data_IF_465425862856
#
_entry.id   IF_465425862856
#
_cell.length_a   1.000
_cell.length_b   1.000
_cell.length_c   1.000
_cell.angle_alpha   90.00
_cell.angle_beta   90.00
_cell.angle_gamma   90.00
#
_symmetry.space_group_name_H-M   'P 1'
#
loop_
_entity.id
_entity.type
_entity.pdbx_description
1 polymer ?
#
# COMPACT_ATOMS: atom_id res chain seq x y z
N UNK A 1 -22.75 -25.63 6.00
CA UNK A 1 -22.00 -25.13 5.45
C UNK A 1 -20.80 -23.84 6.00
N UNK A 2 -20.49 -23.31 6.64
CA UNK A 2 -19.44 -22.84 7.40
C UNK A 2 -19.73 -21.23 6.30
N UNK A 3 -19.93 -20.48 6.90
CA UNK A 3 -20.19 -19.22 6.38
C UNK A 3 -18.78 -18.32 6.08
N UNK A 4 -17.75 -18.32 5.33
CA UNK A 4 -17.26 -17.30 5.79
C UNK A 4 -17.16 -15.78 5.41
N UNK A 5 -17.06 -15.35 6.20
CA UNK A 5 -17.00 -14.11 6.10
C UNK A 5 -16.08 -13.25 5.17
N UNK A 6 -17.00 -12.76 4.06
CA UNK A 6 -15.69 -11.74 3.00
C UNK A 6 -15.73 -10.43 3.66
N UNK A 7 -14.66 -10.27 3.57
CA UNK A 7 -14.06 -8.33 4.05
C UNK A 7 -13.31 -8.29 2.76
N UNK A 8 -14.21 -7.04 2.13
CA UNK A 8 -13.84 -6.12 1.09
C UNK A 8 -13.81 -4.63 1.22
N UNK A 9 -12.34 -4.20 0.51
CA UNK A 9 -12.09 -2.28 0.64
C UNK A 9 -13.68 -2.05 0.05
N UNK A 10 -13.89 -1.06 0.60
CA UNK A 10 -14.88 0.02 0.43
C UNK A 10 -14.29 1.05 -0.12
N UNK A 11 -14.14 1.25 -1.79
CA UNK A 11 -13.22 2.10 -2.76
C UNK A 11 -14.30 3.55 -2.79
N UNK A 12 -13.60 4.60 -1.55
CA UNK A 12 -14.50 6.06 -2.26
C UNK A 12 -12.85 6.93 -2.88
N UNK A 13 -13.05 6.82 -4.32
CA UNK A 13 -12.38 7.15 -4.94
C UNK A 13 -13.39 8.69 -5.66
N UNK A 14 -12.68 10.18 -5.15
CA UNK A 14 -12.95 11.79 -6.22
C UNK A 14 -12.16 12.49 -6.76
N UNK A 15 -12.33 12.99 -7.51
CA UNK A 15 -11.16 13.92 -8.48
C UNK A 15 -11.97 15.08 -7.78
N UNK A 16 -11.17 16.10 -7.45
CA UNK A 16 -11.28 17.29 -7.42
C UNK A 16 -10.48 18.23 -8.82
N UNK A 17 -11.59 19.03 -9.52
CA UNK A 17 -11.20 19.37 -10.78
C UNK A 17 -10.85 21.20 -10.19
N UNK A 18 -11.01 21.14 -9.34
CA UNK A 18 -9.99 23.10 -8.92
C UNK A 18 -8.42 22.89 -8.83
N UNK A 19 -8.39 21.65 -8.03
CA UNK A 19 -6.98 21.35 -7.57
C UNK A 19 -6.39 20.49 -8.70
N UNK A 20 -7.12 19.83 -9.24
CA UNK A 20 -6.48 18.52 -9.99
C UNK A 20 -6.16 17.07 -9.50
N UNK A 21 -6.95 16.67 -8.14
CA UNK A 21 -6.44 15.87 -7.49
C UNK A 21 -7.28 14.80 -7.58
N UNK A 22 -6.64 13.96 -7.34
CA UNK A 22 -7.16 12.25 -6.96
C UNK A 22 -7.21 12.05 -5.58
N UNK A 23 -8.19 11.76 -5.02
CA UNK A 23 -8.56 11.02 -3.39
C UNK A 23 -9.23 9.73 -3.34
N UNK A 24 -8.05 9.01 -2.53
CA UNK A 24 -8.82 7.25 -2.40
C UNK A 24 -9.14 7.38 -0.92
N UNK A 25 -10.15 6.98 -0.13
CA UNK A 25 -10.31 7.02 1.26
C UNK A 25 -10.02 7.73 1.62
N UNK A 26 -10.04 9.63 1.00
CA UNK A 26 -9.94 10.89 2.20
C UNK A 26 -7.59 10.91 1.22
N UNK A 27 -7.64 10.21 0.94
CA UNK A 27 -5.76 10.47 1.05
C UNK A 27 -5.72 10.35 -0.16
N UNK A 28 -5.28 11.61 -0.52
CA UNK A 28 -4.30 12.28 -1.87
C UNK A 28 -3.48 11.12 -2.43
N UNK A 29 -4.20 11.31 -3.82
CA UNK A 29 -3.25 9.99 -4.57
C UNK A 29 -2.93 11.10 -6.15
N UNK A 30 -1.68 10.12 -6.27
CA UNK A 30 -0.88 10.66 -7.88
C UNK A 30 -0.70 9.41 -8.60
N UNK A 31 -1.59 9.31 -9.95
CA UNK A 31 -1.29 8.05 -10.60
C UNK A 31 -0.33 8.19 -11.21
N UNK A 32 0.80 7.27 -11.43
CA UNK A 32 2.01 7.16 -12.29
C UNK A 32 1.57 5.77 -13.11
N UNK A 33 2.79 5.68 -14.15
CA UNK A 33 2.66 4.28 -14.28
C UNK A 33 3.91 3.46 -13.70
N UNK A 34 3.77 2.41 -13.80
CA UNK A 34 5.30 1.52 -13.38
C UNK A 34 6.45 2.01 -13.54
N UNK A 35 7.39 1.97 -14.78
CA UNK A 35 8.30 2.71 -15.49
C UNK A 35 8.92 3.66 -14.35
N UNK A 36 8.26 4.60 -13.33
CA UNK A 36 8.23 6.02 -12.93
C UNK A 36 8.72 5.43 -11.53
N UNK A 37 7.63 4.73 -11.36
CA UNK A 37 8.23 3.92 -9.66
C UNK A 37 9.10 3.05 -9.89
N UNK A 38 9.46 2.45 -10.54
CA UNK A 38 10.83 1.77 -10.88
C UNK A 38 12.41 2.60 -11.13
N UNK A 39 11.75 3.57 -11.66
CA UNK A 39 13.18 4.76 -12.29
C UNK A 39 13.56 5.08 -11.33
N UNK A 40 12.62 6.02 -10.42
CA UNK A 40 12.76 6.47 -8.69
C UNK A 40 13.26 5.83 -7.78
N UNK A 41 13.06 4.42 -7.52
CA UNK A 41 13.45 3.29 -6.70
C UNK A 41 14.85 3.14 -7.32
N UNK A 42 15.41 2.90 -8.59
CA UNK A 42 16.98 2.78 -9.40
C UNK A 42 17.30 4.00 -8.94
N UNK A 43 17.23 5.26 -8.83
CA UNK A 43 17.75 6.45 -8.32
C UNK A 43 17.93 6.27 -7.05
N UNK A 44 16.93 5.70 -6.34
CA UNK A 44 16.98 6.13 -4.43
C UNK A 44 18.44 4.76 -4.26
N UNK A 45 18.49 3.72 -4.91
CA UNK A 45 19.36 2.75 -4.75
C UNK A 45 20.67 3.46 -5.42
N UNK A 46 20.67 3.73 -6.11
CA UNK A 46 22.24 4.46 -7.03
C UNK A 46 22.58 5.55 -6.28
N UNK A 47 21.61 6.36 -5.30
CA UNK A 47 21.81 7.22 -4.34
C UNK A 47 23.37 7.26 -3.36
N UNK A 48 24.10 7.53 -3.39
CA UNK A 48 25.51 7.26 -2.63
C UNK A 48 25.70 8.07 -1.51
N UNK A 49 24.81 9.38 -1.19
CA UNK A 49 24.99 10.66 -0.83
C UNK A 49 24.14 10.71 0.73
N UNK A 50 23.04 10.06 0.71
CA UNK A 50 22.21 9.62 1.41
C UNK A 50 21.97 7.86 1.81
N UNK A 51 21.10 7.31 2.74
CA UNK A 51 20.13 6.41 2.89
C UNK A 51 19.04 6.38 2.13
N UNK A 52 19.12 6.25 0.74
CA UNK A 52 18.04 6.98 -0.10
C UNK A 52 16.74 5.79 0.09
N UNK A 53 17.25 4.07 0.14
CA UNK A 53 16.66 3.05 0.21
C UNK A 53 16.02 3.08 1.77
N UNK A 54 16.71 3.65 2.46
CA UNK A 54 15.80 3.77 3.86
C UNK A 54 14.40 4.84 4.00
N UNK A 55 14.83 6.29 3.31
CA UNK A 55 13.77 6.98 3.25
C UNK A 55 12.94 7.07 2.52
N UNK A 56 12.78 5.80 1.33
CA UNK A 56 12.20 5.29 0.95
C UNK A 56 11.12 4.44 1.58
N UNK A 57 11.83 3.48 2.58
CA UNK A 57 11.02 2.38 3.02
C UNK A 57 10.57 3.25 4.66
N UNK A 58 10.96 4.17 5.02
CA UNK A 58 10.36 5.29 6.25
C UNK A 58 9.27 5.70 5.47
N UNK A 59 9.23 6.35 4.45
CA UNK A 59 7.79 7.30 3.68
C UNK A 59 7.02 5.98 3.36
N UNK A 60 6.91 5.23 3.14
CA UNK A 60 6.45 3.92 2.49
C UNK A 60 5.30 3.42 3.74
N UNK A 61 6.17 3.43 5.04
CA UNK A 61 6.06 2.85 6.41
C UNK A 61 4.88 4.01 6.86
N UNK A 62 5.09 5.47 6.48
CA UNK A 62 4.14 6.26 7.19
C UNK A 62 3.28 6.73 6.47
N UNK A 63 3.22 6.42 5.35
CA UNK A 63 1.96 6.93 4.13
C UNK A 63 0.82 5.67 4.18
N UNK A 64 1.32 4.13 4.27
CA UNK A 64 0.41 3.37 4.50
C UNK A 64 -0.41 2.95 6.25
N UNK A 65 0.86 3.72 6.65
CA UNK A 65 0.44 3.79 8.13
C UNK A 65 -0.54 4.80 8.44
N UNK A 66 -0.86 6.10 7.86
CA UNK A 66 -2.17 7.37 7.83
C UNK A 66 -2.84 6.49 7.22
N UNK A 67 -2.65 6.26 5.98
CA UNK A 67 -4.03 5.40 5.16
C UNK A 67 -5.11 4.45 5.77
N UNK A 68 -4.16 3.76 6.32
CA UNK A 68 -5.25 2.02 6.85
C UNK A 68 -5.24 2.53 8.26
N UNK A 69 -4.44 3.31 9.06
CA UNK A 69 -4.78 4.06 10.53
C UNK A 69 -6.68 4.56 10.46
N UNK A 70 -6.86 5.59 9.62
CA UNK A 70 -7.86 6.53 8.86
C UNK A 70 -8.60 5.45 8.34
N UNK A 71 -8.19 4.74 7.41
CA UNK A 71 -9.30 3.44 6.69
C UNK A 71 -10.28 2.80 7.99
N UNK A 72 -9.57 2.19 8.74
CA UNK A 72 -9.64 1.05 9.66
C UNK A 72 -10.51 1.94 10.95
N UNK A 73 -10.27 3.02 11.54
CA UNK A 73 -11.16 4.32 12.29
C UNK A 73 -12.69 4.33 11.51
N UNK A 74 -12.91 4.91 10.45
CA UNK A 74 -13.58 5.04 9.48
C UNK A 74 -14.90 3.78 9.70
N UNK A 75 -14.00 2.72 9.41
CA UNK A 75 -15.26 1.87 9.01
C UNK A 75 -14.97 0.49 10.36
N UNK A 76 -14.57 1.21 11.49
CA UNK A 76 -14.91 0.40 12.37
C UNK A 76 -14.12 -0.99 12.67
N UNK A 77 -12.60 -1.01 11.67
CA UNK A 77 -12.21 -2.35 11.89
C UNK A 77 -11.37 -2.50 12.67
N UNK A 78 -11.77 -3.28 13.71
CA UNK A 78 -11.24 -3.83 14.99
C UNK A 78 -10.44 -5.21 15.21
N UNK A 79 -10.73 -6.58 14.28
CA UNK A 79 -10.16 -7.05 14.33
C UNK A 79 -8.99 -7.63 13.47
N UNK A 80 -7.58 -8.26 13.65
CA UNK A 80 -6.21 -8.02 13.13
C UNK A 80 -6.91 -9.25 11.27
N UNK A 81 -7.45 -10.11 11.82
CA UNK A 81 -7.98 -10.79 10.46
C UNK A 81 -8.09 -9.38 9.44
N UNK A 82 -9.05 -9.07 10.18
CA UNK A 82 -10.09 -7.99 8.76
C UNK A 82 -8.97 -7.12 8.19
N UNK A 83 -7.99 -6.37 9.25
CA UNK A 83 -7.01 -5.32 9.03
C UNK A 83 -6.29 -5.99 8.14
N UNK A 84 -5.14 -7.23 8.70
CA UNK A 84 -4.57 -7.85 7.19
C UNK A 84 -5.57 -7.66 5.91
N UNK A 85 -6.57 -8.19 5.85
CA UNK A 85 -7.11 -8.55 4.75
C UNK A 85 -7.40 -7.34 3.86
N UNK A 86 -7.48 -6.63 4.77
CA UNK A 86 -7.89 -4.99 4.05
C UNK A 86 -6.12 -4.29 3.67
N UNK A 87 -5.54 -4.95 4.19
CA UNK A 87 -4.40 -3.96 4.00
C UNK A 87 -3.06 -4.68 2.54
N UNK A 88 -3.94 -6.14 2.52
CA UNK A 88 -3.52 -6.80 1.42
C UNK A 88 -3.92 -6.32 0.01
N UNK A 89 -5.47 -5.84 0.33
CA UNK A 89 -6.28 -5.66 -0.82
C UNK A 89 -6.17 -3.60 -0.91
N UNK A 90 -5.25 -3.22 -0.16
CA UNK A 90 -5.38 -1.72 -0.27
C UNK A 90 -3.31 -1.45 -1.20
N UNK A 91 -2.62 -2.68 -0.83
CA UNK A 91 -1.62 -2.77 -1.57
C UNK A 91 -1.87 -3.29 -2.85
N UNK A 92 -2.49 -3.61 -3.19
CA UNK A 92 -2.89 -3.85 -4.87
C UNK A 92 -3.91 -2.98 -5.30
N UNK A 93 -4.98 -2.49 -4.19
CA UNK A 93 -5.40 -0.94 -4.98
C UNK A 93 -4.27 0.00 -5.39
N UNK A 94 -3.38 0.41 -4.62
CA UNK A 94 -2.44 1.48 -4.92
C UNK A 94 -1.29 0.76 -5.90
N UNK A 95 -1.52 0.18 -6.72
CA UNK A 95 -0.67 -0.10 -7.57
C UNK A 95 0.23 -1.07 -7.61
N UNK A 96 0.81 -1.53 -6.23
CA UNK A 96 2.29 -2.02 -6.33
C UNK A 96 2.33 -3.43 -6.42
N UNK A 97 0.92 -3.85 -5.90
CA UNK A 97 1.28 -5.44 -6.72
C UNK A 97 0.29 -6.51 -5.96
N UNK A 98 0.69 -7.61 -5.68
CA UNK A 98 0.27 -8.34 -5.07
C UNK A 98 0.63 -9.19 -3.73
N UNK A 99 0.40 -8.26 -2.20
CA UNK A 99 0.91 -8.96 -0.96
C UNK A 99 -0.16 -10.22 -0.72
N UNK A 100 0.32 -10.95 0.00
CA UNK A 100 0.13 -11.49 0.92
C UNK A 100 0.92 -12.24 2.02
N UNK A 101 -0.35 -11.60 3.36
CA UNK A 101 0.60 -11.94 4.50
C UNK A 101 0.44 -13.26 5.39
N UNK A 102 1.70 -13.76 5.37
CA UNK A 102 1.57 -14.78 5.64
C UNK A 102 1.97 -15.57 7.67
N UNK A 103 2.23 -14.64 8.10
CA UNK A 103 2.07 -14.42 9.42
C UNK A 103 2.05 -12.98 10.00
N UNK A 104 1.17 -12.54 10.87
CA UNK A 104 1.78 -11.36 12.02
C UNK A 104 1.91 -11.50 13.10
N UNK A 105 2.64 -11.61 13.81
CA UNK A 105 2.84 -12.11 15.17
C UNK A 105 3.36 -10.46 15.91
N UNK A 106 3.43 -10.64 17.66
CA UNK A 106 3.46 -9.77 17.95
C UNK A 106 5.02 -9.12 17.80
N UNK A 107 6.09 -10.15 17.55
CA UNK A 107 7.62 -9.84 17.59
C UNK A 107 7.85 -10.23 15.69
N UNK A 108 7.25 -10.41 15.21
CA UNK A 108 7.73 -10.66 13.38
C UNK A 108 6.21 -10.93 13.04
N UNK A 109 6.33 -10.47 11.52
CA UNK A 109 5.62 -10.97 10.62
C UNK A 109 6.84 -11.41 9.20
N UNK A 110 5.73 -11.98 8.97
CA UNK A 110 6.33 -12.83 7.16
C UNK A 110 4.96 -12.16 5.89
N UNK A 111 5.51 -11.54 4.69
CA UNK A 111 4.80 -11.11 4.02
C UNK A 111 5.89 -12.04 2.86
N UNK A 112 4.94 -12.47 1.61
CA UNK A 112 5.27 -12.85 0.09
C UNK A 112 4.43 -11.79 -0.80
N UNK A 113 5.37 -11.49 -1.75
CA UNK A 113 4.43 -10.58 -2.60
C UNK A 113 4.67 -11.40 -3.94
N UNK A 114 3.68 -12.31 -4.19
CA UNK A 114 3.58 -12.73 -5.54
C UNK A 114 3.15 -12.21 -6.92
N UNK A 115 3.06 -10.68 -6.64
CA UNK A 115 3.50 -10.06 -7.87
C UNK A 115 3.82 -8.79 -7.72
N UNK A 116 5.13 -8.02 -8.01
CA UNK A 116 5.95 -6.91 -7.79
C UNK A 116 5.81 -5.91 -8.76
N UNK A 117 4.95 -4.92 -8.63
CA UNK A 117 4.73 -3.82 -9.89
C UNK A 117 6.14 -3.05 -10.45
N UNK A 118 7.36 -3.22 -8.92
CA UNK A 118 8.40 -2.78 -9.00
C UNK A 118 9.29 -3.52 -9.78
N UNK A 119 9.33 -4.89 -9.23
CA UNK A 119 10.04 -5.84 -10.19
C UNK A 119 9.53 -6.23 -11.36
N UNK A 120 8.54 -5.94 -11.97
CA UNK A 120 7.93 -6.10 -13.18
C UNK A 120 8.74 -5.73 -14.14
N UNK A 121 8.52 -3.83 -13.81
CA UNK A 121 9.44 -3.13 -14.32
C UNK A 121 10.99 -2.66 -14.17
N UNK A 122 11.57 -3.18 -13.61
CA UNK A 122 12.98 -3.53 -13.15
C UNK A 122 13.55 -4.53 -14.42
N UNK A 123 13.35 -5.33 -15.19
CA UNK A 123 13.37 -6.45 -16.31
C UNK A 123 12.96 -5.91 -17.59
#
# INVERSE_FOLDING_TARGET
>A
MPIKKKTEIILDHRFDPKTCRHYLNDQVSVLHCHHYATLYTQLANDCGFIDAKKLLADVAEDTFFDALSSYYEKYQINSVEDRITIAEQYYALSGLGEMNVIYAGIDSGEVELAHSHLDAGWI
#
